data_IF_072726012156
#
_entry.id   IF_072726012156
#
_cell.length_a   1.000
_cell.length_b   1.000
_cell.length_c   1.000
_cell.angle_alpha   90.00
_cell.angle_beta   90.00
_cell.angle_gamma   90.00
#
_symmetry.space_group_name_H-M   'P 1'
#
loop_
_entity.id
_entity.type
_entity.pdbx_description
1 polymer ?
#
# COMPACT_ATOMS: atom_id res chain seq x y z
N UNK A 1 -7.52 -13.49 22.08
CA UNK A 1 -7.21 -12.64 23.45
C UNK A 1 -6.74 -11.73 22.20
N UNK A 2 -7.50 -10.38 22.09
CA UNK A 2 -6.77 -8.56 21.40
C UNK A 2 -5.68 -8.28 22.21
N UNK A 3 -5.14 -7.69 21.61
CA UNK A 3 -3.79 -7.39 21.62
C UNK A 3 -4.20 -5.64 22.56
N UNK A 4 -4.10 -5.47 23.57
CA UNK A 4 -4.00 -4.31 24.40
C UNK A 4 -3.68 -3.01 23.94
N UNK A 5 -2.67 -3.27 23.15
CA UNK A 5 -2.31 -2.09 22.32
C UNK A 5 -3.38 -1.21 21.33
N UNK A 6 -4.23 -2.33 20.81
CA UNK A 6 -4.95 -1.83 19.74
C UNK A 6 -6.04 -1.78 20.04
N UNK A 7 -7.20 -1.36 19.35
CA UNK A 7 -8.39 -0.99 19.68
C UNK A 7 -9.37 -1.29 17.99
N UNK A 8 -10.45 -1.49 18.09
CA UNK A 8 -11.41 -1.38 17.41
C UNK A 8 -11.93 -0.02 16.72
N UNK A 9 -11.58 0.28 15.28
CA UNK A 9 -12.23 1.69 14.93
C UNK A 9 -13.73 1.32 14.59
N UNK A 10 -14.29 1.88 13.99
CA UNK A 10 -15.93 2.22 13.70
C UNK A 10 -16.02 1.39 12.75
N UNK A 11 -15.13 1.52 11.86
CA UNK A 11 -14.67 0.70 9.83
C UNK A 11 -14.30 -0.65 10.27
N UNK A 12 -13.62 -1.12 11.43
CA UNK A 12 -13.81 -2.52 11.64
C UNK A 12 -12.59 -2.77 11.93
N UNK A 13 -11.40 -2.16 10.94
CA UNK A 13 -9.93 -1.87 11.28
C UNK A 13 -9.64 -1.69 13.02
N UNK A 14 -8.28 -2.32 12.81
CA UNK A 14 -7.61 -1.86 14.38
C UNK A 14 -6.81 -0.78 14.34
N UNK A 15 -6.48 0.00 15.42
CA UNK A 15 -5.65 1.27 15.58
C UNK A 15 -5.15 0.90 16.93
N UNK A 16 -3.62 1.94 17.02
CA UNK A 16 -2.94 1.98 18.30
C UNK A 16 -3.91 2.81 19.27
N UNK A 17 -3.69 1.92 20.57
CA UNK A 17 -4.52 3.12 21.42
C UNK A 17 -3.75 4.40 22.10
N UNK A 18 -2.51 3.72 22.18
CA UNK A 18 -1.66 5.24 22.72
C UNK A 18 -0.83 5.65 21.53
N UNK A 19 -1.72 6.69 20.64
CA UNK A 19 -0.84 7.15 19.74
C UNK A 19 0.14 8.17 19.63
N UNK A 20 1.03 8.50 18.81
CA UNK A 20 2.16 9.52 19.06
C UNK A 20 1.69 10.81 18.15
N UNK A 21 1.85 12.15 19.15
CA UNK A 21 1.85 13.64 18.83
C UNK A 21 2.24 13.22 17.44
N UNK A 22 1.33 14.13 16.32
CA UNK A 22 2.09 14.88 15.38
C UNK A 22 3.59 14.91 14.99
N UNK A 23 4.01 15.61 15.98
CA UNK A 23 5.49 16.26 16.01
C UNK A 23 6.12 14.90 16.58
N UNK A 24 5.45 13.88 17.47
CA UNK A 24 6.22 12.84 17.48
C UNK A 24 6.92 12.02 16.68
N UNK A 25 5.19 11.38 15.85
CA UNK A 25 5.30 11.07 13.93
C UNK A 25 6.53 11.56 13.11
N UNK A 26 6.20 13.04 13.07
CA UNK A 26 7.17 13.83 12.25
C UNK A 26 8.64 13.52 12.72
N UNK A 27 9.16 13.72 14.38
CA UNK A 27 10.37 13.30 14.90
C UNK A 27 10.86 11.96 14.34
N UNK A 28 9.94 11.31 14.50
CA UNK A 28 10.37 9.41 14.08
C UNK A 28 10.63 9.45 12.64
N UNK A 29 9.75 9.46 11.80
CA UNK A 29 10.44 9.57 10.30
C UNK A 29 11.50 11.01 9.91
N UNK A 30 11.72 12.00 10.86
CA UNK A 30 13.12 12.83 10.03
C UNK A 30 14.30 11.93 10.69
N UNK A 31 13.80 11.32 12.03
CA UNK A 31 15.49 10.72 12.46
C UNK A 31 15.42 9.46 12.52
N UNK A 32 14.28 8.29 12.49
CA UNK A 32 14.23 7.21 12.57
C UNK A 32 14.12 6.34 11.37
N UNK A 33 13.14 6.40 10.79
CA UNK A 33 12.39 5.76 9.57
C UNK A 33 13.51 5.67 8.01
N UNK A 34 14.27 7.10 7.47
CA UNK A 34 14.90 7.16 6.46
C UNK A 34 16.38 7.14 7.11
N UNK A 35 16.69 7.18 8.37
CA UNK A 35 18.14 6.69 8.36
C UNK A 35 18.78 5.33 8.96
N UNK A 36 17.99 4.60 9.61
CA UNK A 36 18.04 3.19 9.64
C UNK A 36 18.23 1.91 8.55
N UNK A 37 19.39 1.86 8.24
CA UNK A 37 19.53 0.67 7.25
C UNK A 37 18.48 -0.46 7.51
N UNK A 38 18.04 -0.33 8.49
CA UNK A 38 16.77 -1.29 8.21
C UNK A 38 15.19 -1.05 8.61
N UNK A 39 14.98 0.03 7.60
CA UNK A 39 13.97 1.12 7.22
C UNK A 39 13.41 0.17 5.88
N UNK A 40 12.34 0.42 5.53
CA UNK A 40 11.72 -0.09 3.96
C UNK A 40 12.73 1.04 3.02
N UNK A 41 13.41 1.79 3.23
CA UNK A 41 14.32 2.89 1.89
C UNK A 41 16.10 1.38 2.09
N UNK A 42 15.94 1.49 0.67
CA UNK A 42 17.52 1.26 0.66
C UNK A 42 17.98 1.62 -0.44
N UNK A 43 19.36 1.73 -0.53
CA UNK A 43 19.98 2.37 -1.13
C UNK A 43 20.61 1.78 -2.64
N UNK A 44 20.40 0.42 -2.24
CA UNK A 44 20.41 -0.91 -3.00
C UNK A 44 19.99 -1.73 -3.69
N UNK A 45 19.18 -2.10 -4.60
CA UNK A 45 18.21 -3.14 -4.46
C UNK A 45 18.87 -4.42 -5.34
N UNK A 46 18.98 -5.72 -4.81
CA UNK A 46 19.56 -6.80 -6.14
C UNK A 46 18.19 -6.37 -7.16
N UNK A 47 19.13 -6.88 -8.07
CA UNK A 47 18.31 -7.16 -9.59
C UNK A 47 16.90 -7.85 -9.62
N UNK A 48 17.07 -9.11 -9.17
CA UNK A 48 15.90 -9.67 -8.73
C UNK A 48 14.60 -9.04 -8.24
N UNK A 49 15.05 -8.61 -7.02
CA UNK A 49 14.16 -7.62 -5.99
C UNK A 49 13.75 -6.58 -7.01
N UNK A 50 14.47 -5.77 -7.71
CA UNK A 50 13.81 -4.91 -8.52
C UNK A 50 12.93 -5.36 -9.61
N UNK A 51 13.04 -6.40 -10.08
CA UNK A 51 12.41 -7.22 -11.03
C UNK A 51 11.27 -7.15 -10.19
N UNK A 52 10.94 -7.53 -9.02
CA UNK A 52 9.73 -7.73 -8.44
C UNK A 52 9.03 -6.80 -8.02
N UNK A 53 9.83 -5.55 -8.04
CA UNK A 53 9.02 -4.35 -7.77
C UNK A 53 8.19 -4.01 -9.04
N UNK A 54 9.35 -3.86 -10.05
CA UNK A 54 8.52 -4.15 -11.43
C UNK A 54 7.37 -4.55 -11.58
N UNK A 55 7.29 -5.80 -11.63
CA UNK A 55 6.41 -6.82 -11.75
C UNK A 55 5.38 -6.61 -11.20
N UNK A 56 5.18 -6.15 -9.85
CA UNK A 56 4.22 -5.86 -8.94
C UNK A 56 3.53 -4.25 -9.32
N UNK A 57 4.21 -3.87 -10.19
CA UNK A 57 3.80 -2.57 -10.48
C UNK A 57 3.26 -2.55 -11.85
N UNK A 58 3.79 -2.90 -12.94
CA UNK A 58 2.93 -3.51 -13.87
C UNK A 58 1.78 -4.48 -13.82
N UNK A 59 1.54 -4.99 -13.21
CA UNK A 59 0.55 -6.22 -12.86
C UNK A 59 -0.66 -5.18 -12.15
N UNK A 60 -0.77 -4.13 -11.26
CA UNK A 60 -1.40 -3.47 -10.70
C UNK A 60 -1.55 -1.89 -11.17
N UNK A 61 -0.63 -1.88 -12.30
CA UNK A 61 -0.91 -0.84 -13.30
C UNK A 61 -1.95 -1.22 -14.34
N UNK A 62 -1.33 -2.68 -14.87
CA UNK A 62 -2.33 -3.11 -15.58
C UNK A 62 -4.31 -2.57 -15.08
N UNK A 63 -3.95 -3.68 -14.03
CA UNK A 63 -5.31 -3.58 -13.43
C UNK A 63 -6.46 -2.18 -13.44
N UNK A 64 -5.24 -1.58 -13.27
CA UNK A 64 -6.32 0.10 -12.80
C UNK A 64 -6.17 0.32 -14.37
N UNK A 65 -5.12 0.75 -15.12
CA UNK A 65 -5.82 0.90 -16.61
C UNK A 65 -7.34 0.59 -17.02
N UNK A 66 -7.28 -1.23 -17.01
CA UNK A 66 -8.57 -1.86 -17.16
C UNK A 66 -9.67 -1.23 -16.54
N UNK A 67 -9.59 -0.76 -15.48
CA UNK A 67 -10.73 -0.57 -14.53
C UNK A 67 -10.91 1.09 -14.47
N UNK A 68 -9.96 1.75 -15.50
CA UNK A 68 -10.18 2.89 -15.84
C UNK A 68 -10.98 3.12 -17.06
N UNK A 69 -10.56 1.72 -18.05
CA UNK A 69 -11.49 1.59 -19.64
C UNK A 69 -10.79 2.59 -20.36
N UNK A 70 -9.81 2.94 -20.45
CA UNK A 70 -9.16 4.07 -21.05
C UNK A 70 -7.30 3.52 -21.46
N UNK A 71 -6.96 3.36 -23.06
CA UNK A 71 -6.10 3.32 -23.30
C UNK A 71 -4.99 4.52 -23.64
N UNK A 72 -5.43 5.10 -23.56
CA UNK A 72 -4.94 6.79 -23.28
C UNK A 72 -3.74 7.23 -22.08
N UNK A 73 -2.55 7.46 -22.13
CA UNK A 73 -2.52 8.00 -20.59
C UNK A 73 -2.94 9.59 -20.27
N UNK A 74 -2.83 9.83 -18.83
CA UNK A 74 -3.69 10.97 -17.84
C UNK A 74 -2.17 11.41 -17.04
N UNK A 75 -3.27 11.50 -16.09
CA UNK A 75 -2.38 12.20 -14.75
C UNK A 75 -2.37 11.26 -13.88
N UNK A 76 -1.15 11.22 -13.19
CA UNK A 76 -1.17 10.42 -12.23
C UNK A 76 -0.02 11.15 -11.17
N UNK A 77 -0.83 11.05 -9.19
CA UNK A 77 -0.34 11.44 -8.61
C UNK A 77 0.38 10.07 -7.63
N UNK A 78 1.34 10.31 -7.22
CA UNK A 78 1.73 8.67 -5.86
C UNK A 78 1.94 9.38 -4.98
N UNK A 79 1.29 9.49 -3.59
CA UNK A 79 1.60 9.79 -2.57
C UNK A 79 2.06 9.01 -1.68
N UNK A 80 3.10 9.69 -1.14
CA UNK A 80 4.16 8.39 -0.40
C UNK A 80 4.80 7.89 -1.48
N UNK A 81 5.72 8.78 -2.47
CA UNK A 81 6.01 8.04 -3.15
C UNK A 81 7.90 7.25 -3.37
N UNK A 82 8.24 7.04 -2.16
CA UNK A 82 9.72 6.31 -1.91
C UNK A 82 10.33 6.98 -2.50
N UNK A 83 10.90 5.65 -3.60
CA UNK A 83 11.93 5.51 -4.22
C UNK A 83 11.46 6.26 -5.79
N UNK A 84 10.19 6.56 -5.87
CA UNK A 84 9.69 6.77 -7.06
C UNK A 84 9.70 5.71 -7.89
N UNK A 85 9.37 4.74 -7.88
CA UNK A 85 9.41 3.83 -9.08
C UNK A 85 7.88 3.38 -9.78
N UNK A 86 6.50 3.97 -9.24
CA UNK A 86 5.36 4.17 -9.58
C UNK A 86 5.70 5.38 -10.61
N UNK A 87 6.21 6.17 -10.54
CA UNK A 87 6.35 7.36 -11.22
C UNK A 87 6.97 7.27 -12.24
N UNK A 88 8.24 6.76 -12.08
CA UNK A 88 9.14 6.05 -13.49
C UNK A 88 8.59 5.10 -14.16
N UNK A 89 7.54 4.36 -13.82
CA UNK A 89 7.25 3.32 -14.77
C UNK A 89 5.70 4.22 -15.51
N UNK A 90 5.27 4.88 -15.19
CA UNK A 90 3.89 5.83 -15.08
C UNK A 90 4.47 6.35 -16.45
N UNK A 91 5.57 7.39 -16.20
CA UNK A 91 6.43 8.30 -16.90
C UNK A 91 6.64 7.60 -18.58
N UNK A 92 7.91 6.71 -18.27
CA UNK A 92 7.68 5.55 -19.24
C UNK A 92 6.08 5.43 -20.23
N UNK A 93 5.05 4.91 -19.97
CA UNK A 93 3.60 4.71 -20.33
C UNK A 93 3.26 6.33 -21.18
N UNK A 94 3.71 7.59 -20.86
CA UNK A 94 3.55 8.75 -21.48
C UNK A 94 2.76 9.88 -20.15
N UNK A 95 2.67 9.49 -19.63
CA UNK A 95 1.60 9.72 -18.16
C UNK A 95 2.65 11.08 -17.59
N UNK A 96 1.47 12.44 -17.55
CA UNK A 96 2.29 13.05 -16.30
C UNK A 96 1.59 12.62 -14.74
N UNK A 97 2.54 12.86 -14.42
CA UNK A 97 3.29 11.76 -13.33
C UNK A 97 3.61 13.19 -12.19
N UNK A 98 3.08 13.36 -11.23
CA UNK A 98 2.85 14.03 -9.85
C UNK A 98 4.06 13.20 -8.82
N UNK A 99 4.81 13.03 -7.73
CA UNK A 99 4.66 12.48 -6.41
C UNK A 99 4.90 13.64 -5.06
N UNK A 100 3.99 13.19 -4.23
CA UNK A 100 4.88 13.77 -2.61
C UNK A 100 5.12 12.80 -2.07
N UNK A 101 6.08 13.36 -1.16
CA UNK A 101 6.52 12.46 -0.35
C UNK A 101 7.03 13.66 0.87
N UNK A 102 7.37 13.11 2.41
CA UNK A 102 8.00 13.70 2.90
C UNK A 102 9.76 14.08 2.89
N UNK A 103 10.44 13.06 1.86
CA UNK A 103 11.65 12.86 2.08
C UNK A 103 12.00 12.68 0.09
N UNK A 104 12.74 13.72 -0.71
CA UNK A 104 13.35 13.15 -1.73
C UNK A 104 14.48 12.00 -1.89
N UNK A 105 14.98 11.79 -0.85
CA UNK A 105 16.35 10.99 -0.48
C UNK A 105 16.13 9.46 -1.30
N UNK A 106 14.43 9.24 -1.46
CA UNK A 106 14.48 7.83 -1.68
C UNK A 106 14.47 7.91 -3.51
N UNK A 107 13.86 8.84 -3.91
CA UNK A 107 14.05 9.45 -5.55
C UNK A 107 15.21 9.07 -5.71
N UNK A 108 15.86 10.19 -5.08
CA UNK A 108 17.06 10.50 -5.35
C UNK A 108 17.77 9.35 -6.06
N UNK A 109 17.84 8.48 -4.98
CA UNK A 109 18.90 7.46 -4.59
C UNK A 109 18.30 6.31 -6.25
N UNK A 110 17.26 6.27 -6.37
CA UNK A 110 16.74 5.11 -7.37
C UNK A 110 15.88 6.20 -8.79
N UNK A 111 15.75 6.65 -8.38
CA UNK A 111 14.70 7.22 -9.90
C UNK A 111 14.95 9.01 -9.84
N UNK A 112 16.71 9.15 -9.69
CA UNK A 112 16.83 10.67 -9.86
C UNK A 112 16.07 11.65 -11.17
N UNK A 113 15.84 11.09 -12.04
CA UNK A 113 15.16 11.73 -13.24
C UNK A 113 13.55 12.25 -12.99
N UNK A 114 13.35 11.85 -11.87
CA UNK A 114 11.54 11.82 -11.22
C UNK A 114 11.71 12.87 -10.15
N UNK A 115 13.29 13.05 -9.88
CA UNK A 115 12.86 14.07 -8.67
C UNK A 115 12.21 15.54 -8.77
N UNK A 116 12.52 16.60 -9.78
CA UNK A 116 11.38 17.32 -9.95
C UNK A 116 10.20 17.37 -10.02
N UNK A 117 9.56 16.25 -10.51
CA UNK A 117 8.42 15.94 -10.46
C UNK A 117 7.92 15.73 -8.69
N UNK A 118 8.36 15.51 -8.15
CA UNK A 118 8.14 15.28 -6.37
C UNK A 118 8.31 16.63 -5.05
N UNK A 119 6.99 16.83 -4.82
CA UNK A 119 6.70 17.78 -3.82
C UNK A 119 7.46 17.25 -2.96
N UNK A 120 8.18 17.75 -1.50
CA UNK A 120 8.26 17.51 -0.40
C UNK A 120 7.76 17.98 0.25
N UNK A 121 7.04 17.51 1.54
CA UNK A 121 6.40 18.26 2.77
C UNK A 121 5.77 17.51 3.47
N UNK A 122 5.49 18.07 4.42
CA UNK A 122 3.91 17.72 5.26
C UNK A 122 2.97 16.90 3.92
N UNK A 123 2.21 15.76 4.87
CA UNK A 123 1.51 14.88 3.47
C UNK A 123 0.42 16.05 3.54
N UNK A 124 -0.07 16.38 4.94
CA UNK A 124 -1.72 16.79 4.82
C UNK A 124 -1.52 18.31 4.07
N UNK A 125 -0.48 18.59 4.39
CA UNK A 125 -0.26 20.18 3.75
C UNK A 125 -0.38 20.21 2.60
N UNK A 126 0.73 19.95 1.95
CA UNK A 126 0.61 19.46 0.55
C UNK A 126 -0.49 18.58 -0.36
N UNK A 127 -1.65 18.17 0.42
CA UNK A 127 -2.76 17.62 -0.40
C UNK A 127 -3.74 18.79 -0.06
N UNK A 128 -3.28 19.43 1.30
CA UNK A 128 -4.96 20.61 1.18
C UNK A 128 -3.87 22.04 -0.16
N UNK A 129 -2.77 21.95 -0.26
CA UNK A 129 -2.55 23.14 -1.24
C UNK A 129 -2.74 22.57 -2.65
N UNK A 130 -2.96 21.13 -2.62
CA UNK A 130 -3.55 20.51 -4.39
C UNK A 130 -5.32 20.85 -4.25
N UNK A 131 -5.84 20.38 -3.07
CA UNK A 131 -7.26 20.69 -3.29
C UNK A 131 -7.43 22.10 -3.51
N UNK A 132 -6.77 23.00 -2.54
CA UNK A 132 -7.24 24.69 -2.80
C UNK A 132 -6.52 24.29 -4.30
N UNK A 133 -5.98 24.18 -4.88
CA UNK A 133 -4.84 24.99 -6.13
C UNK A 133 -6.44 24.22 -7.22
N UNK A 134 -7.56 23.10 -7.02
CA UNK A 134 -8.39 22.68 -7.83
C UNK A 134 -7.34 21.45 -9.31
N UNK A 135 -6.20 21.15 -8.49
CA UNK A 135 -5.52 19.90 -8.91
C UNK A 135 -6.62 18.39 -9.40
N UNK A 136 -6.57 17.58 -10.23
CA UNK A 136 -6.90 16.50 -10.23
C UNK A 136 -6.39 15.91 -11.49
N UNK A 137 -6.38 14.30 -10.81
CA UNK A 137 -5.86 13.08 -11.62
C UNK A 137 -6.52 11.99 -11.83
N UNK A 138 -6.24 11.39 -12.96
CA UNK A 138 -7.43 10.33 -13.42
C UNK A 138 -6.63 8.97 -12.26
N UNK A 139 -5.66 9.08 -12.04
CA UNK A 139 -4.91 7.29 -10.93
C UNK A 139 -4.22 8.72 -9.73
N UNK A 140 -4.73 7.74 -9.00
CA UNK A 140 -4.00 8.89 -7.84
C UNK A 140 -3.65 7.10 -7.09
N UNK A 141 -2.32 6.56 -7.15
CA UNK A 141 -1.50 5.81 -6.17
C UNK A 141 -1.36 6.06 -4.67
N UNK A 142 -1.62 4.94 -3.88
CA UNK A 142 -1.07 5.30 -2.15
C UNK A 142 -0.55 4.23 -1.49
N UNK A 143 0.29 3.89 -2.11
CA UNK A 143 1.30 2.44 -1.96
C UNK A 143 1.82 2.44 -0.34
N UNK A 144 1.54 1.52 0.81
CA UNK A 144 1.83 1.61 2.47
C UNK A 144 2.00 2.75 2.51
N UNK A 145 0.83 3.85 3.26
CA UNK A 145 0.99 4.87 3.59
C UNK A 145 -0.32 5.05 4.74
N UNK A 146 -1.73 4.50 4.03
CA UNK A 146 -2.59 4.43 4.62
C UNK A 146 -2.28 4.02 6.53
N UNK A 147 -1.83 3.24 6.59
CA UNK A 147 -1.13 2.62 7.75
C UNK A 147 -0.25 3.30 8.56
N UNK A 148 0.37 4.03 8.02
CA UNK A 148 1.08 5.23 8.69
C UNK A 148 0.52 5.91 9.35
N UNK A 149 -0.52 6.70 8.58
CA UNK A 149 -1.24 8.32 8.84
C UNK A 149 -2.17 8.22 10.61
N UNK A 150 -1.90 9.08 11.14
CA UNK A 150 -2.52 9.34 12.44
C UNK A 150 -4.24 9.05 11.83
N UNK A 151 -4.94 9.59 10.69
CA UNK A 151 -6.16 9.78 10.43
C UNK A 151 -5.93 9.26 8.84
N UNK A 152 -6.47 7.67 8.82
CA UNK A 152 -6.51 7.31 7.50
C UNK A 152 -8.23 7.72 6.61
N UNK A 153 -9.22 7.81 7.61
CA UNK A 153 -10.39 8.48 6.91
C UNK A 153 -10.08 9.60 6.47
N UNK A 154 -9.53 10.87 7.60
CA UNK A 154 -9.49 11.93 6.91
C UNK A 154 -8.18 12.26 5.27
N UNK A 155 -7.12 11.15 5.21
CA UNK A 155 -6.42 10.73 4.18
C UNK A 155 -7.46 10.25 2.90
N UNK A 156 -7.90 9.28 2.80
CA UNK A 156 -9.00 8.70 2.19
C UNK A 156 -10.17 10.38 1.84
N UNK A 157 -10.48 10.76 2.12
CA UNK A 157 -11.68 12.30 2.27
C UNK A 157 -10.54 12.83 1.67
N UNK A 158 -9.25 13.41 1.50
CA UNK A 158 -8.94 14.34 0.77
C UNK A 158 -8.40 13.62 -0.58
N UNK A 159 -7.94 12.58 -0.83
CA UNK A 159 -7.76 11.86 -1.88
C UNK A 159 -8.67 11.73 -2.42
N UNK A 160 -9.74 11.67 -2.28
CA UNK A 160 -11.28 11.87 -3.10
C UNK A 160 -11.62 13.17 -4.14
N UNK A 161 -11.46 14.05 -3.43
CA UNK A 161 -11.23 15.26 -3.65
C UNK A 161 -10.23 15.73 -5.18
N UNK A 162 -8.93 14.78 -5.15
CA UNK A 162 -8.14 15.04 -6.33
C UNK A 162 -8.12 14.14 -7.40
N UNK A 163 -9.35 12.88 -7.31
CA UNK A 163 -9.58 11.88 -8.20
C UNK A 163 -10.79 12.67 -9.30
N UNK A 164 -10.52 12.75 -10.56
CA UNK A 164 -11.12 12.97 -11.65
C UNK A 164 -12.68 11.95 -11.05
N UNK A 165 -14.20 12.84 -11.81
CA UNK A 165 -14.91 11.94 -12.00
C UNK A 165 -14.72 10.13 -12.75
N UNK A 166 -14.79 9.42 -13.00
CA UNK A 166 -14.67 7.76 -13.36
C UNK A 166 -12.99 7.62 -13.01
N UNK A 167 -12.12 8.25 -12.42
CA UNK A 167 -10.85 8.16 -12.04
C UNK A 167 -10.68 6.92 -10.62
N UNK A 168 -9.74 6.82 -10.73
CA UNK A 168 -9.06 5.61 -9.77
C UNK A 168 -8.66 5.93 -8.54
N UNK A 169 -8.31 5.44 -7.63
CA UNK A 169 -7.27 5.36 -6.26
C UNK A 169 -6.77 4.20 -6.22
N UNK A 170 -5.68 3.83 -6.21
CA UNK A 170 -4.72 2.20 -5.69
C UNK A 170 -4.75 2.62 -4.51
N UNK A 171 -5.02 1.94 -3.94
CA UNK A 171 -4.14 2.12 -2.31
C UNK A 171 -3.60 0.44 -1.60
N UNK A 172 -2.62 0.50 -1.34
CA UNK A 172 -2.23 -0.32 -0.62
C UNK A 172 -1.83 -0.73 0.48
N UNK A 173 -2.16 -1.45 1.31
CA UNK A 173 -1.83 -1.38 2.68
C UNK A 173 -1.86 -3.06 3.18
N UNK A 174 -0.63 -3.34 4.03
CA UNK A 174 -0.71 -4.68 4.78
C UNK A 174 -1.88 -5.09 5.43
N UNK A 175 -1.85 -6.64 4.61
CA UNK A 175 -2.90 -7.57 5.31
C UNK A 175 -2.49 -7.72 6.85
N UNK A 176 -3.01 -6.93 7.94
CA UNK A 176 -2.74 -7.10 8.97
C UNK A 176 -3.54 -7.63 10.05
N UNK A 177 -3.26 -8.50 10.74
CA UNK A 177 -4.44 -9.48 11.70
C UNK A 177 -5.87 -10.16 10.77
N UNK A 178 -4.88 -10.48 9.43
CA UNK A 178 -6.43 -12.29 8.94
C UNK A 178 -6.50 -13.12 9.96
N UNK A 179 -7.53 -13.75 9.31
CA UNK A 179 -8.36 -14.64 10.46
C UNK A 179 -7.26 -16.29 10.02
N UNK A 180 -5.98 -15.74 8.78
CA UNK A 180 -5.48 -16.81 8.69
C UNK A 180 -3.61 -16.76 9.34
N UNK A 181 -3.55 -15.77 10.19
CA UNK A 181 -2.38 -15.56 10.82
C UNK A 181 -3.05 -15.16 12.09
N UNK A 182 -4.29 -15.38 12.56
CA UNK A 182 -5.10 -15.41 13.74
C UNK A 182 -5.05 -16.89 14.11
N UNK A 183 -5.12 -18.16 12.95
CA UNK A 183 -5.30 -19.11 13.17
C UNK A 183 -3.94 -19.67 13.10
N UNK A 184 -2.99 -19.55 12.42
CA UNK A 184 -1.20 -19.69 12.89
C UNK A 184 -1.29 -19.10 14.69
N UNK A 185 -1.43 -18.32 15.38
CA UNK A 185 -1.09 -17.92 16.39
C UNK A 185 -1.83 -18.59 17.41
N UNK A 186 -3.38 -19.30 17.00
CA UNK A 186 -4.21 -20.48 18.02
C UNK A 186 -3.50 -21.71 17.92
N UNK A 187 -2.97 -22.05 16.49
CA UNK A 187 -2.07 -23.45 16.27
C UNK A 187 -1.11 -22.87 16.99
N UNK A 188 -0.45 -22.25 17.57
CA UNK A 188 0.55 -22.29 17.90
C UNK A 188 1.63 -22.21 16.81
N UNK A 189 1.89 -22.25 15.68
CA UNK A 189 2.78 -21.84 14.60
C UNK A 189 3.24 -20.67 14.52
N UNK A 190 2.90 -19.84 15.20
CA UNK A 190 3.83 -18.35 15.85
C UNK A 190 3.26 -17.54 17.55
N UNK A 191 4.44 -17.61 17.89
CA UNK A 191 4.02 -16.98 19.15
C UNK A 191 3.74 -15.83 19.28
N UNK A 192 3.70 -14.90 18.83
CA UNK A 192 3.22 -13.65 18.81
C UNK A 192 2.53 -13.07 17.45
N UNK A 193 1.94 -12.09 17.55
CA UNK A 193 1.47 -10.94 16.68
C UNK A 193 2.07 -10.24 16.09
N UNK A 194 3.27 -11.02 15.32
CA UNK A 194 4.42 -10.64 14.24
C UNK A 194 4.02 -9.15 13.50
N UNK A 195 3.32 -8.85 13.24
CA UNK A 195 2.20 -7.78 12.26
C UNK A 195 1.83 -6.52 13.22
N UNK A 196 1.71 -6.88 14.71
CA UNK A 196 2.20 -5.11 15.37
C UNK A 196 3.27 -4.72 15.35
N UNK A 197 3.53 -3.36 14.53
CA UNK A 197 4.56 -2.55 14.21
C UNK A 197 4.29 -1.61 15.03
N UNK A 198 4.32 -1.16 16.33
CA UNK A 198 4.55 -0.10 16.85
C UNK A 198 5.95 0.86 16.88
N UNK A 199 6.08 1.99 17.01
CA UNK A 199 5.02 2.63 16.55
C UNK A 199 4.96 3.37 14.67
N UNK A 200 5.35 2.39 14.23
CA UNK A 200 5.81 2.39 12.61
C UNK A 200 4.21 2.04 11.92
N UNK A 201 3.32 1.07 12.05
CA UNK A 201 1.92 0.91 11.77
C UNK A 201 0.91 1.44 12.65
N UNK A 202 0.11 2.31 12.56
CA UNK A 202 -1.36 3.48 13.27
C UNK A 202 -2.20 2.50 13.55
N UNK A 203 -2.14 1.60 12.19
CA UNK A 203 -3.97 1.06 11.45
C UNK A 203 -3.49 -0.02 10.91
N UNK A 204 -4.47 -1.22 11.13
CA UNK A 204 -4.07 -2.48 10.63
C UNK A 204 -5.36 -2.70 10.04
N UNK A 205 -5.13 -3.45 8.62
CA UNK A 205 -6.57 -3.74 7.87
C UNK A 205 -6.32 -4.91 7.22
N UNK A 206 -7.29 -5.62 7.09
CA UNK A 206 -8.07 -6.55 6.63
C UNK A 206 -8.61 -6.31 4.98
N UNK A 207 -8.69 -7.45 3.76
CA UNK A 207 -9.85 -7.06 3.03
C UNK A 207 -11.19 -6.65 3.49
N UNK A 208 -11.42 -6.80 4.56
CA UNK A 208 -13.03 -6.47 4.86
C UNK A 208 -13.20 -5.47 5.49
N UNK A 209 -12.63 -4.75 6.39
CA UNK A 209 -12.28 -3.48 6.68
C UNK A 209 -11.45 -2.59 5.69
N UNK A 210 -10.65 -2.66 4.95
CA UNK A 210 -10.38 -1.97 3.64
C UNK A 210 -11.60 -1.38 2.79
N UNK A 211 -12.16 -2.63 2.58
CA UNK A 211 -13.42 -2.37 1.73
C UNK A 211 -14.15 -1.35 2.80
N UNK A 212 -15.13 -1.79 3.96
CA UNK A 212 -15.35 -0.67 4.77
C UNK A 212 -15.36 0.47 4.96
N UNK A 213 -13.89 0.73 5.09
CA UNK A 213 -13.35 1.90 4.99
C UNK A 213 -13.65 2.80 3.94
N UNK A 214 -13.21 2.10 2.96
CA UNK A 214 -13.23 2.73 1.59
C UNK A 214 -15.07 3.26 1.33
N UNK A 215 -15.77 2.50 1.87
CA UNK A 215 -17.16 2.56 2.12
C UNK A 215 -17.32 3.44 2.42
N UNK A 216 -17.13 3.82 4.08
CA UNK A 216 -17.04 4.93 4.75
C UNK A 216 -16.96 6.39 4.56
N UNK A 217 -15.82 6.28 3.54
CA UNK A 217 -14.68 7.55 3.14
C UNK A 217 -15.52 7.98 1.60
N UNK A 218 -16.92 6.92 0.84
CA UNK A 218 -17.15 7.47 0.00
C UNK A 218 -16.54 7.02 -1.13
N UNK A 219 -15.78 6.00 -1.16
CA UNK A 219 -15.19 5.20 -2.30
C UNK A 219 -16.19 3.82 -2.72
N UNK A 220 -16.24 3.47 -3.75
CA UNK A 220 -16.76 2.19 -4.28
C UNK A 220 -15.53 1.25 -4.58
N UNK A 221 -15.30 -0.10 -3.83
CA UNK A 221 -14.08 -0.78 -4.37
C UNK A 221 -14.72 -1.42 -5.21
N UNK A 222 -13.87 -1.24 -6.51
CA UNK A 222 -13.86 -1.99 -7.58
C UNK A 222 -13.21 -3.43 -8.00
N UNK A 223 -12.18 -3.59 -6.76
CA UNK A 223 -11.44 -5.16 -6.75
C UNK A 223 -10.57 -4.88 -5.68
N UNK A 224 -9.95 -5.60 -5.04
CA UNK A 224 -8.84 -6.23 -4.20
C UNK A 224 -8.16 -6.77 -4.35
N UNK A 225 -6.65 -6.88 -4.78
CA UNK A 225 -5.70 -7.77 -4.76
C UNK A 225 -5.20 -8.39 -3.83
N UNK A 226 -4.84 -9.71 -3.32
CA UNK A 226 -3.73 -9.88 -2.78
C UNK A 226 -2.92 -10.16 -3.13
N UNK A 227 -1.32 -10.13 -2.58
CA UNK A 227 -0.14 -10.13 -3.07
C UNK A 227 0.38 -11.59 -2.57
N UNK A 228 1.43 -11.98 -3.19
CA UNK A 228 2.10 -13.23 -2.67
C UNK A 228 1.86 -14.08 -1.47
N UNK A 229 1.22 -14.91 -1.15
CA UNK A 229 1.10 -14.70 0.43
C UNK A 229 2.15 -15.67 1.64
N UNK A 230 3.27 -14.99 1.47
CA UNK A 230 4.45 -15.52 1.96
C UNK A 230 4.03 -16.37 3.69
N UNK A 231 3.01 -15.73 4.55
CA UNK A 231 2.78 -15.89 5.72
C UNK A 231 2.14 -17.49 5.84
N UNK A 232 2.03 -18.12 4.56
CA UNK A 232 1.61 -19.66 4.32
C UNK A 232 3.24 -20.45 4.45
N UNK A 233 3.95 -20.02 4.21
CA UNK A 233 5.31 -20.83 4.77
C UNK A 233 5.50 -20.78 6.14
N UNK A 234 4.68 -20.36 7.18
CA UNK A 234 4.18 -19.98 8.78
C UNK A 234 3.95 -21.10 9.34
N UNK A 235 3.24 -22.08 8.19
CA UNK A 235 2.46 -22.86 8.30
C UNK A 235 3.49 -24.09 8.76
N UNK A 236 4.40 -24.73 8.23
CA UNK A 236 5.50 -25.47 8.08
C UNK A 236 6.70 -25.46 8.99
N UNK A 237 6.98 -26.02 9.71
CA UNK A 237 8.14 -26.34 10.88
C UNK A 237 8.95 -25.72 10.38
N UNK A 238 9.88 -25.99 8.93
CA UNK A 238 10.63 -26.15 8.29
C UNK A 238 11.12 -24.96 7.30
N UNK A 239 9.93 -24.27 7.18
CA UNK A 239 9.78 -22.73 6.60
C UNK A 239 9.20 -21.54 7.12
N UNK A 240 9.15 -21.79 8.59
CA UNK A 240 8.61 -20.55 9.52
C UNK A 240 9.63 -19.45 9.58
N UNK A 241 9.87 -18.72 9.17
CA UNK A 241 11.08 -17.13 9.51
C UNK A 241 10.55 -16.53 11.04
N UNK A 242 9.30 -16.49 11.44
CA UNK A 242 8.88 -16.14 12.52
C UNK A 242 9.75 -17.21 14.05
N UNK A 243 9.52 -18.09 14.01
CA UNK A 243 9.77 -19.45 14.76
C UNK A 243 11.49 -18.91 14.53
N UNK A 244 12.01 -19.02 13.30
CA UNK A 244 13.50 -18.75 13.06
C UNK A 244 13.96 -17.58 12.24
N UNK A 245 14.41 -17.17 12.27
CA UNK A 245 14.63 -15.65 11.96
C UNK A 245 15.81 -16.07 10.44
N UNK A 246 16.39 -16.70 11.02
CA UNK A 246 17.68 -17.86 9.42
C UNK A 246 16.97 -18.26 8.34
N UNK A 247 15.52 -18.42 8.23
CA UNK A 247 15.01 -18.70 6.94
C UNK A 247 14.18 -17.52 6.33
N UNK A 248 14.64 -16.81 7.13
CA UNK A 248 13.74 -15.11 6.22
C UNK A 248 14.23 -15.10 4.79
N UNK A 249 15.61 -15.02 4.93
CA UNK A 249 16.39 -15.40 3.32
C UNK A 249 16.29 -15.86 2.82
N UNK A 250 15.95 -17.77 3.09
CA UNK A 250 14.95 -18.33 1.85
C UNK A 250 13.80 -18.62 1.73
N UNK A 251 12.89 -18.20 2.56
CA UNK A 251 11.70 -17.64 2.36
C UNK A 251 11.17 -16.66 1.47
N UNK A 252 12.20 -15.37 1.52
CA UNK A 252 12.20 -14.62 0.67
C UNK A 252 12.50 -14.51 -0.35
N UNK A 253 13.92 -15.39 -0.74
CA UNK A 253 13.99 -16.33 -2.22
C UNK A 253 12.97 -16.91 -2.61
N UNK A 254 12.34 -18.00 -2.20
CA UNK A 254 11.44 -18.40 -2.61
C UNK A 254 10.07 -17.62 -3.23
N UNK A 255 9.40 -16.63 -2.17
CA UNK A 255 8.68 -15.81 -2.93
C UNK A 255 8.99 -15.22 -4.11
N UNK A 256 9.92 -14.88 -4.56
CA UNK A 256 10.79 -13.74 -5.91
C UNK A 256 10.54 -14.83 -6.87
N UNK A 257 11.12 -16.11 -6.75
CA UNK A 257 10.60 -17.55 -7.60
C UNK A 257 9.11 -17.28 -8.25
N UNK A 258 8.62 -17.47 -7.04
CA UNK A 258 6.95 -18.23 -6.94
C UNK A 258 6.17 -16.66 -7.78
N UNK A 259 6.44 -15.41 -7.20
CA UNK A 259 6.06 -14.50 -7.62
C UNK A 259 6.17 -14.05 -9.65
N UNK A 260 7.59 -14.74 -9.85
CA UNK A 260 7.97 -14.19 -11.05
C UNK A 260 7.49 -15.40 -12.06
N UNK A 261 7.36 -16.75 -11.84
CA UNK A 261 6.06 -17.95 -11.93
C UNK A 261 4.71 -17.74 -12.16
N UNK A 262 4.34 -17.06 -11.45
CA UNK A 262 2.92 -16.78 -11.60
C UNK A 262 2.87 -15.88 -12.35
N UNK A 263 3.83 -13.96 -12.34
CA UNK A 263 3.96 -13.16 -13.59
C UNK A 263 4.04 -14.17 -14.79
N UNK A 264 4.59 -14.91 -14.89
CA UNK A 264 5.07 -15.44 -16.56
C UNK A 264 3.58 -15.98 -17.04
N UNK A 265 2.79 -16.78 -16.30
CA UNK A 265 1.56 -16.92 -17.04
C UNK A 265 0.48 -16.10 -17.63
N UNK A 266 1.18 -14.41 -17.54
CA UNK A 266 0.00 -13.20 -18.21
C UNK A 266 -0.29 -12.15 -17.06
N UNK A 267 -0.32 -11.64 -17.04
CA UNK A 267 -0.86 -10.22 -15.83
C UNK A 267 -2.21 -10.41 -15.70
N UNK A 268 -3.31 -10.98 -16.48
CA UNK A 268 -4.43 -11.10 -16.58
C UNK A 268 -4.86 -12.72 -15.63
N UNK A 269 -3.89 -13.10 -15.81
CA UNK A 269 -4.30 -14.92 -14.93
C UNK A 269 -3.78 -14.71 -13.46
N UNK A 270 -2.55 -13.57 -13.45
CA UNK A 270 -2.02 -13.22 -12.46
C UNK A 270 -3.04 -12.86 -11.32
N UNK A 271 -3.45 -11.33 -12.25
CA UNK A 271 -4.50 -10.75 -11.05
C UNK A 271 -6.07 -11.33 -11.05
N UNK A 272 -6.42 -12.29 -11.56
CA UNK A 272 -7.26 -13.30 -11.13
C UNK A 272 -7.10 -14.47 -9.93
N UNK A 273 -5.81 -14.90 -9.92
CA UNK A 273 -5.35 -15.65 -8.63
C UNK A 273 -5.03 -14.77 -7.88
N UNK A 274 -4.61 -13.65 -7.62
CA UNK A 274 -4.59 -12.26 -6.62
C UNK A 274 -6.08 -11.79 -6.01
N UNK A 275 -6.89 -11.91 -6.83
CA UNK A 275 -8.45 -11.44 -6.39
C UNK A 275 -8.89 -12.79 -5.97
N UNK A 276 -8.54 -13.83 -5.83
CA UNK A 276 -8.80 -14.89 -5.49
C UNK A 276 -8.53 -15.16 -4.17
N UNK A 277 -7.04 -14.44 -3.82
CA UNK A 277 -5.98 -14.48 -2.71
C UNK A 277 -7.18 -13.45 -1.29
N UNK A 278 -7.21 -12.17 -2.06
CA UNK A 278 -8.13 -11.04 -1.21
C UNK A 278 -9.50 -11.69 -0.67
N UNK A 279 -10.26 -12.56 -1.99
CA UNK A 279 -11.39 -12.96 -1.61
C UNK A 279 -11.82 -14.33 -0.26
N UNK A 280 -10.44 -14.61 -0.37
CA UNK A 280 -10.51 -15.62 1.07
C UNK A 280 -9.20 -14.87 2.11
N UNK A 281 -9.12 -13.95 1.73
CA UNK A 281 -8.35 -13.21 3.52
C UNK A 281 -7.06 -13.20 3.00
N UNK A 282 -6.57 -13.99 2.44
CA UNK A 282 -4.80 -14.08 2.37
C UNK A 282 -4.06 -12.91 1.02
N UNK A 283 -3.20 -12.92 0.99
CA UNK A 283 -1.90 -11.96 0.54
C UNK A 283 -1.34 -11.42 1.62
N UNK A 284 -0.22 -10.94 1.39
CA UNK A 284 0.72 -10.14 2.86
C UNK A 284 0.08 -8.60 2.33
N UNK A 285 0.30 -8.49 1.44
CA UNK A 285 -0.48 -6.99 1.35
C UNK A 285 -1.80 -7.43 0.42
N UNK A 286 -2.90 -6.06 0.53
CA UNK A 286 -3.96 -5.69 -0.06
C UNK A 286 -3.64 -4.35 -1.06
N UNK A 287 -3.97 -4.49 -2.43
CA UNK A 287 -4.31 -3.52 -2.82
C UNK A 287 -6.13 -3.39 -3.60
N UNK A 288 -6.02 -2.47 -2.74
CA UNK A 288 -7.22 -1.94 -3.32
C UNK A 288 -7.67 -0.55 -4.85
N UNK A 289 -8.66 -1.34 -5.48
CA UNK A 289 -9.12 -0.46 -6.46
C UNK A 289 -9.84 0.15 -6.46
N UNK A 290 -10.10 1.47 -5.89
CA UNK A 290 -11.41 2.67 -5.00
C UNK A 290 -11.73 3.46 -6.15
N UNK A 291 -13.12 3.95 -6.80
CA UNK A 291 -13.57 4.82 -7.45
C UNK A 291 -14.64 5.76 -6.27
N UNK A 292 -14.15 7.22 -6.58
CA UNK A 292 -15.11 8.13 -5.81
C UNK A 292 -16.52 7.42 -6.03
N UNK A 293 -17.33 7.51 -5.22
CA UNK A 293 -18.93 7.54 -5.50
C UNK A 293 -19.10 8.97 -5.95
N UNK A 294 -19.98 8.92 -7.29
CA UNK A 294 -20.90 9.88 -7.38
C UNK A 294 -21.46 10.84 -6.27
N UNK A 295 -20.81 12.02 -6.26
CA UNK A 295 -21.89 12.85 -5.57
C UNK A 295 -23.33 12.98 -6.38
N UNK A 296 -24.31 12.51 -5.20
CA UNK A 296 -25.81 13.01 -6.27
C UNK A 296 -25.61 14.52 -6.31
N UNK A 297 -25.86 15.26 -7.59
CA UNK A 297 -26.24 16.67 -7.40
C UNK A 297 -27.60 17.06 -6.90
N UNK A 298 -27.46 17.27 -5.22
CA UNK A 298 -28.50 17.92 -4.81
C UNK A 298 -29.65 18.93 -6.11
N UNK A 299 -30.60 17.87 -6.27
CA UNK A 299 -31.66 19.00 -6.96
C UNK A 299 -32.62 19.34 -6.06
N UNK A 300 -31.78 20.56 -5.89
CA UNK A 300 -32.27 22.11 -5.43
C UNK A 300 -33.30 22.34 -6.72
#
# INVERSE_FOLDING_TARGET
>A
MTDPRLRRHPCGFLEVVDRPTPDELAAYYANTYYQAERGSFRRHYPDEELHAIRLRIAQRATRAMALLGRDSPGRLLDVGCGEGFVLSDFARRGWDVAGMDFSIAGVEAMNSDMVDRVEQGDLFDMLDAAIASGRTYDLVWLGNVLEHVLDPIALLGALRCLVVPGGILVATVPNDGSAYQEALLEAGAIDRRFWVAIPDHMSYFTADTLRATAQATGWDTLDILGDFPIDLFLAHPGSNYIAESTRGRDAHAARLRLEALIGSVGTEAANRFYSALAEVGLGRNLTAFLRPVAQQADQT
#
